data_IF_212339248921
#
_entry.id   IF_212339248921
#
_cell.length_a   1.000
_cell.length_b   1.000
_cell.length_c   1.000
_cell.angle_alpha   90.00
_cell.angle_beta   90.00
_cell.angle_gamma   90.00
#
_symmetry.space_group_name_H-M   'P 1'
#
loop_
_entity.id
_entity.type
_entity.pdbx_description
1 polymer ?
#
# COMPACT_ATOMS: atom_id res chain seq x y z
N UNK A 1 8.04 45.14 12.49
CA UNK A 1 8.52 44.33 13.80
C UNK A 1 9.05 42.98 12.84
N UNK A 2 10.37 42.42 12.33
CA UNK A 2 10.59 41.39 11.67
C UNK A 2 11.06 40.43 12.60
N UNK A 3 10.58 38.96 12.55
CA UNK A 3 10.96 37.34 13.32
C UNK A 3 11.06 36.90 12.08
N UNK A 4 12.68 37.23 12.55
CA UNK A 4 13.53 35.71 11.32
C UNK A 4 13.28 34.59 11.64
N UNK A 5 12.88 33.94 10.55
CA UNK A 5 12.84 32.42 10.48
C UNK A 5 14.51 31.66 10.23
N UNK A 6 14.99 31.03 10.97
CA UNK A 6 16.08 30.53 11.04
C UNK A 6 16.19 29.43 9.97
N UNK A 7 16.67 29.80 8.56
CA UNK A 7 17.14 28.52 7.82
C UNK A 7 18.02 28.08 8.39
N UNK A 8 17.80 26.61 8.73
CA UNK A 8 18.53 25.18 9.27
C UNK A 8 19.19 24.60 8.09
N UNK A 9 20.17 25.37 7.82
CA UNK A 9 21.23 24.71 6.92
C UNK A 9 21.62 23.11 7.36
N UNK A 10 21.18 21.85 6.16
CA UNK A 10 21.51 20.56 6.97
C UNK A 10 23.03 20.26 6.04
N UNK A 11 23.65 20.24 6.94
CA UNK A 11 25.26 19.59 7.01
C UNK A 11 24.97 18.09 6.01
N UNK A 12 25.68 18.36 4.89
CA UNK A 12 25.51 16.43 3.96
C UNK A 12 26.17 15.52 4.87
N UNK A 13 25.78 14.66 5.54
CA UNK A 13 26.11 13.77 5.83
C UNK A 13 25.44 12.52 4.74
N UNK A 14 25.93 11.44 4.75
CA UNK A 14 26.35 10.36 3.28
C UNK A 14 25.10 10.05 4.13
N UNK A 15 24.34 8.79 2.52
CA UNK A 15 23.42 8.47 2.32
C UNK A 15 23.59 6.84 2.63
N UNK A 16 24.47 6.47 3.16
CA UNK A 16 24.74 5.16 3.34
C UNK A 16 24.15 4.53 4.46
N UNK A 17 23.14 5.22 5.58
CA UNK A 17 22.93 4.66 7.13
C UNK A 17 21.49 5.05 7.36
N UNK A 18 20.70 4.43 5.83
CA UNK A 18 18.80 4.44 6.03
C UNK A 18 18.66 3.67 6.61
N UNK A 19 19.20 2.76 8.08
CA UNK A 19 18.42 1.91 8.49
C UNK A 19 17.02 2.50 9.36
N UNK A 20 16.10 2.06 8.97
CA UNK A 20 14.79 2.36 9.33
C UNK A 20 14.39 1.89 10.63
N UNK A 21 13.65 3.10 11.50
CA UNK A 21 13.20 2.80 13.17
C UNK A 21 12.58 1.26 13.23
N UNK A 22 12.88 0.39 14.31
CA UNK A 22 11.93 -0.57 14.57
C UNK A 22 10.79 0.09 14.86
N UNK A 23 9.47 -0.58 14.13
CA UNK A 23 8.13 -0.89 14.45
C UNK A 23 7.70 -2.13 14.99
N UNK A 24 8.16 -2.12 15.99
CA UNK A 24 7.77 -3.67 17.18
C UNK A 24 6.63 -3.42 17.79
N UNK A 25 5.75 -3.96 16.98
CA UNK A 25 4.40 -4.83 17.95
C UNK A 25 3.16 -4.57 17.08
N UNK A 26 3.50 -4.75 15.76
CA UNK A 26 2.05 -5.51 15.14
C UNK A 26 2.71 -6.08 14.17
N UNK A 27 2.34 -7.48 14.18
CA UNK A 27 2.81 -9.03 13.74
C UNK A 27 2.33 -8.72 12.10
N UNK A 28 2.79 -8.35 10.89
CA UNK A 28 2.85 -7.66 9.93
C UNK A 28 2.48 -9.45 9.10
N UNK A 29 1.41 -9.36 8.29
CA UNK A 29 1.06 -10.51 7.75
C UNK A 29 1.71 -11.50 6.71
N UNK A 30 2.67 -12.43 6.61
CA UNK A 30 3.35 -12.79 5.72
C UNK A 30 1.72 -12.80 4.06
N UNK A 31 2.69 -12.33 3.12
CA UNK A 31 2.23 -12.27 2.03
C UNK A 31 3.17 -12.80 0.71
N UNK A 32 2.58 -12.95 -0.47
CA UNK A 32 3.54 -13.08 -1.87
C UNK A 32 2.46 -11.42 -2.68
N UNK A 33 3.54 -11.60 -3.82
CA UNK A 33 2.99 -10.58 -4.90
C UNK A 33 2.98 -10.94 -6.10
N UNK A 34 1.83 -10.96 -6.96
CA UNK A 34 1.46 -11.26 -8.29
C UNK A 34 1.95 -9.81 -8.90
N UNK A 35 3.23 -9.95 -10.26
CA UNK A 35 3.35 -8.81 -11.18
C UNK A 35 3.17 -9.93 -12.70
N UNK A 36 2.80 -10.77 -12.53
CA UNK A 36 2.63 -11.22 -14.34
C UNK A 36 3.57 -10.65 -15.44
N UNK A 37 4.43 -10.80 -15.38
CA UNK A 37 5.32 -10.15 -15.86
C UNK A 37 5.71 -8.74 -16.19
N UNK A 38 5.35 -8.34 -15.30
CA UNK A 38 5.29 -6.34 -15.57
C UNK A 38 6.09 -5.98 -14.13
N UNK A 39 7.04 -6.59 -13.21
CA UNK A 39 7.46 -6.03 -12.27
C UNK A 39 8.39 -4.83 -12.73
N UNK A 40 9.00 -5.16 -13.53
CA UNK A 40 10.08 -3.92 -14.16
C UNK A 40 9.23 -2.57 -15.36
N UNK A 41 8.22 -2.89 -15.08
CA UNK A 41 6.91 -1.60 -16.03
C UNK A 41 6.50 -0.99 -14.58
N UNK A 42 5.86 0.26 -15.32
CA UNK A 42 5.06 1.37 -14.59
C UNK A 42 3.80 0.35 -13.78
N UNK A 43 3.27 -0.55 -14.54
CA UNK A 43 2.36 -1.43 -13.97
C UNK A 43 2.30 -1.69 -12.90
N UNK A 44 3.49 -2.40 -12.79
CA UNK A 44 4.24 -2.95 -11.01
C UNK A 44 3.93 -1.47 -10.02
N UNK A 45 3.74 -0.41 -10.49
CA UNK A 45 3.88 0.28 -9.15
C UNK A 45 3.54 -0.35 -7.77
N UNK A 46 2.40 -0.90 -7.89
CA UNK A 46 1.34 -1.14 -6.58
C UNK A 46 3.21 -2.75 -6.05
N UNK A 47 3.08 -3.49 -6.64
CA UNK A 47 3.88 -4.20 -5.77
C UNK A 47 5.41 -3.07 -5.79
N UNK A 48 6.51 -2.60 -6.62
CA UNK A 48 6.99 -1.41 -6.27
C UNK A 48 6.92 -0.90 -5.06
N UNK A 49 5.52 -0.56 -4.56
CA UNK A 49 5.54 0.19 -2.74
C UNK A 49 5.48 -0.62 -2.20
N UNK A 50 5.01 -1.88 -2.30
CA UNK A 50 4.93 -2.78 -1.40
C UNK A 50 6.36 -3.56 -0.80
N UNK A 51 7.38 -4.03 -2.07
CA UNK A 51 8.85 -4.36 -2.38
C UNK A 51 9.26 -2.87 -1.20
N UNK A 52 9.42 -1.97 -1.54
CA UNK A 52 10.30 -0.92 -0.63
C UNK A 52 9.49 -0.84 0.28
N UNK A 53 8.64 -1.38 1.42
CA UNK A 53 8.15 -1.73 2.83
C UNK A 53 6.79 -1.74 2.68
N UNK A 54 6.76 -2.45 3.63
CA UNK A 54 5.06 -2.01 4.02
C UNK A 54 4.82 -2.83 5.59
N UNK A 55 4.26 -1.97 6.48
CA UNK A 55 3.87 -2.14 7.25
C UNK A 55 2.58 -3.42 7.82
N UNK A 56 2.00 -3.34 7.11
CA UNK A 56 0.65 -4.31 6.73
C UNK A 56 1.44 -5.80 6.78
N UNK A 57 1.79 -5.76 5.79
CA UNK A 57 2.50 -7.42 5.01
C UNK A 57 3.98 -7.26 5.31
N UNK A 58 4.66 -8.81 5.47
CA UNK A 58 5.76 -9.26 5.27
C UNK A 58 5.96 -9.56 4.09
N UNK A 59 6.79 -8.92 2.58
CA UNK A 59 6.57 -9.84 1.78
C UNK A 59 7.58 -10.71 1.51
N UNK A 60 7.12 -12.20 1.10
CA UNK A 60 7.64 -13.05 0.99
C UNK A 60 8.46 -13.64 -0.31
N UNK A 61 7.52 -13.23 -1.23
CA UNK A 61 8.75 -13.42 -2.68
C UNK A 61 7.24 -12.22 -3.53
N UNK A 62 7.83 -12.33 -4.61
CA UNK A 62 7.45 -12.16 -6.45
C UNK A 62 7.12 -12.79 -7.04
N UNK A 63 5.86 -13.33 -7.61
CA UNK A 63 5.79 -13.80 -8.58
C UNK A 63 5.81 -13.61 -10.25
N UNK A 64 6.55 -13.33 -10.79
CA UNK A 64 6.70 -12.60 -11.92
C UNK A 64 8.18 -13.60 -12.77
N UNK A 65 7.27 -14.65 -14.16
CA UNK A 65 7.53 -15.35 -14.52
C UNK A 65 9.34 -14.59 -15.70
N UNK A 66 9.01 -13.25 -15.70
CA UNK A 66 10.09 -12.57 -16.82
C UNK A 66 11.32 -12.27 -15.81
N UNK A 67 11.25 -12.18 -14.82
CA UNK A 67 11.97 -11.87 -13.67
C UNK A 67 12.92 -12.60 -12.79
N UNK A 68 12.01 -13.70 -12.89
CA UNK A 68 12.46 -15.29 -12.05
C UNK A 68 13.52 -15.56 -11.83
N UNK A 69 13.83 -16.21 -10.49
CA UNK A 69 15.79 -16.41 -10.10
C UNK A 69 16.23 -15.28 -9.73
N UNK A 70 15.69 -13.69 -9.71
CA UNK A 70 16.27 -13.12 -8.80
C UNK A 70 15.43 -12.06 -7.80
N UNK A 71 16.17 -11.13 -7.33
CA UNK A 71 15.79 -10.34 -5.92
C UNK A 71 14.81 -8.95 -6.24
N UNK A 72 13.89 -9.23 -6.07
CA UNK A 72 13.12 -8.69 -6.68
C UNK A 72 13.26 -6.86 -6.38
N UNK A 73 13.98 -6.73 -4.97
CA UNK A 73 14.96 -5.61 -4.58
C UNK A 73 15.62 -5.25 -5.86
N UNK A 74 16.58 -5.71 -5.98
CA UNK A 74 18.21 -5.65 -7.20
C UNK A 74 17.35 -5.58 -8.66
N UNK A 75 15.58 -6.19 -8.74
CA UNK A 75 15.22 -5.52 -10.47
C UNK A 75 14.59 -4.61 -10.28
N UNK A 76 14.09 -3.93 -8.77
CA UNK A 76 13.13 -2.93 -9.13
C UNK A 76 14.66 -1.55 -9.03
N UNK A 77 15.40 -1.45 -8.29
CA UNK A 77 16.26 -0.20 -7.74
C UNK A 77 17.54 -0.69 -7.67
N UNK A 78 18.55 -1.79 -7.66
CA UNK A 78 19.34 -2.09 -7.74
C UNK A 78 19.61 -2.48 -6.04
N UNK A 79 18.89 -2.53 -5.10
CA UNK A 79 19.00 -2.64 -3.66
C UNK A 79 18.37 -4.35 -3.60
N UNK A 80 19.72 -5.19 -2.72
CA UNK A 80 18.89 -6.31 -2.76
C UNK A 80 18.75 -6.44 -1.12
N UNK A 81 16.86 -6.94 -1.29
CA UNK A 81 15.96 -6.62 -0.50
C UNK A 81 15.67 -8.21 0.43
N UNK A 82 16.54 -9.39 -0.04
CA UNK A 82 16.08 -10.66 0.36
C UNK A 82 14.79 -11.44 -0.09
N UNK A 83 13.64 -10.53 -1.04
CA UNK A 83 12.90 -11.11 -1.53
C UNK A 83 12.88 -11.62 -3.12
N UNK A 84 12.64 -13.14 -3.02
CA UNK A 84 12.57 -14.17 -4.34
C UNK A 84 11.92 -13.71 -5.24
N UNK A 85 11.62 -14.22 -6.15
CA UNK A 85 11.35 -13.47 -7.60
C UNK A 85 10.93 -15.11 -8.54
N UNK A 86 9.66 -15.68 -7.68
CA UNK A 86 8.99 -17.45 -8.34
C UNK A 86 9.01 -16.72 -10.02
N UNK A 87 9.02 -17.92 -10.49
CA UNK A 87 8.47 -17.86 -12.13
C UNK A 87 6.76 -18.42 -11.76
N UNK A 88 6.27 -18.87 -10.58
CA UNK A 88 5.01 -19.05 -10.43
C UNK A 88 4.76 -19.73 -9.03
N UNK A 89 3.37 -19.66 -9.15
CA UNK A 89 3.01 -19.99 -7.69
C UNK A 89 3.08 -21.59 -6.88
N UNK A 90 3.13 -22.47 -7.73
CA UNK A 90 3.69 -23.75 -7.74
C UNK A 90 5.17 -23.67 -7.37
N UNK A 91 6.38 -23.02 -8.02
CA UNK A 91 7.32 -23.24 -7.37
C UNK A 91 7.95 -22.43 -6.42
N UNK A 92 6.82 -21.04 -6.00
CA UNK A 92 6.93 -20.53 -4.51
C UNK A 92 6.73 -21.72 -3.57
N UNK A 93 5.78 -22.36 -3.73
CA UNK A 93 5.25 -23.39 -2.34
C UNK A 93 6.15 -24.47 -2.54
N UNK A 94 6.99 -25.07 -3.48
CA UNK A 94 7.85 -26.10 -3.67
C UNK A 94 9.13 -25.85 -2.43
N UNK A 95 9.60 -24.28 -2.52
CA UNK A 95 10.89 -23.86 -2.56
C UNK A 95 10.73 -22.73 -0.97
N UNK A 96 9.20 -22.54 -0.69
CA UNK A 96 8.99 -21.49 -0.10
C UNK A 96 9.58 -22.42 1.50
N UNK A 97 9.89 -21.37 2.15
CA UNK A 97 10.41 -21.37 3.80
C UNK A 97 9.28 -21.34 4.98
N UNK A 98 8.28 -20.39 4.43
CA UNK A 98 7.59 -19.92 5.45
C UNK A 98 6.82 -19.86 4.77
N UNK A 99 4.86 -20.05 5.02
CA UNK A 99 3.78 -19.94 4.41
C UNK A 99 3.22 -18.85 4.30
N UNK A 100 2.58 -18.46 3.44
CA UNK A 100 1.71 -17.13 3.05
C UNK A 100 0.61 -17.34 3.19
N UNK A 101 -0.01 -15.84 3.87
CA UNK A 101 -1.44 -15.62 4.22
C UNK A 101 -1.88 -15.45 2.88
N UNK A 102 -1.65 -13.99 2.48
CA UNK A 102 -1.98 -13.54 1.69
C UNK A 102 -1.22 -13.64 -0.06
N UNK A 103 -2.35 -13.25 -1.03
CA UNK A 103 -1.91 -13.25 -2.15
C UNK A 103 -2.00 -11.63 -3.14
N UNK A 104 -1.30 -10.80 -3.53
CA UNK A 104 -1.81 -9.17 -3.60
C UNK A 104 -1.81 -9.47 -4.92
N UNK A 105 -2.45 -8.47 -5.95
CA UNK A 105 -1.92 -8.18 -7.17
C UNK A 105 -1.55 -7.06 -7.18
N UNK A 106 -0.45 -7.33 -7.55
CA UNK A 106 0.57 -6.23 -7.74
C UNK A 106 0.43 -5.30 -8.85
N UNK A 107 -0.04 -5.40 -10.02
CA UNK A 107 -0.25 -5.04 -11.46
C UNK A 107 -0.93 -3.41 -11.22
N UNK A 108 -0.85 -3.34 -12.22
CA UNK A 108 -2.39 -2.13 -12.27
C UNK A 108 -2.58 -2.69 -13.79
N UNK A 109 -3.48 -3.06 -14.46
CA UNK A 109 -4.07 -3.24 -15.63
C UNK A 109 -4.74 -2.32 -16.31
N UNK A 110 -4.68 -2.41 -17.79
CA UNK A 110 -5.31 -1.26 -18.45
C UNK A 110 -7.13 -1.28 -18.13
N UNK A 111 -7.62 -0.37 -17.74
CA UNK A 111 -8.77 -0.13 -17.12
C UNK A 111 -9.03 -0.14 -16.04
N UNK A 112 -8.05 -1.18 -15.06
CA UNK A 112 -8.39 -1.92 -13.55
C UNK A 112 -9.24 -3.28 -14.07
N UNK A 113 -9.44 -3.70 -15.10
CA UNK A 113 -9.95 -4.81 -15.37
C UNK A 113 -9.44 -5.80 -15.39
N UNK A 114 -9.68 -7.42 -14.70
CA UNK A 114 -9.12 -8.22 -14.35
C UNK A 114 -8.98 -9.48 -15.89
N UNK A 115 -7.59 -9.62 -16.07
CA UNK A 115 -7.82 -10.29 -16.90
C UNK A 115 -7.36 -11.53 -17.16
N UNK A 116 -7.54 -12.54 -17.96
CA UNK A 116 -8.05 -13.97 -17.78
C UNK A 116 -6.66 -14.55 -17.40
N UNK A 117 -5.75 -14.54 -17.68
CA UNK A 117 -3.89 -15.22 -16.79
C UNK A 117 -4.15 -15.01 -15.97
N UNK A 118 -4.42 -13.49 -15.38
CA UNK A 118 -4.21 -12.92 -13.79
C UNK A 118 -5.71 -13.75 -12.90
N UNK A 119 -6.48 -13.83 -13.94
CA UNK A 119 -7.96 -14.56 -13.12
C UNK A 119 -7.48 -16.22 -12.85
N UNK A 120 -6.71 -16.89 -13.55
CA UNK A 120 -6.56 -18.05 -13.47
C UNK A 120 -5.24 -17.86 -12.30
N UNK A 121 -4.41 -17.34 -12.23
CA UNK A 121 -3.42 -17.45 -11.40
C UNK A 121 -4.16 -16.99 -9.71
N UNK A 122 -5.47 -16.14 -9.17
CA UNK A 122 -6.26 -15.73 -8.86
C UNK A 122 -6.58 -17.41 -8.24
N UNK A 123 -7.19 -18.17 -9.34
CA UNK A 123 -7.63 -19.34 -9.27
C UNK A 123 -7.00 -19.82 -8.24
N UNK A 124 -5.64 -20.23 -9.09
CA UNK A 124 -4.45 -21.08 -8.07
C UNK A 124 -4.15 -20.76 -6.58
N UNK A 125 -3.95 -19.55 -6.94
CA UNK A 125 -3.66 -19.35 -5.91
C UNK A 125 -4.70 -19.09 -4.24
N UNK A 126 -6.45 -19.31 -4.24
CA UNK A 126 -7.17 -19.49 -3.54
C UNK A 126 -7.40 -20.91 -3.27
N UNK A 127 -7.08 -21.40 -4.57
CA UNK A 127 -7.00 -23.50 -4.63
C UNK A 127 -5.01 -23.72 -3.32
N UNK A 128 -4.73 -22.49 -3.60
CA UNK A 128 -3.26 -22.94 -2.44
C UNK A 128 -3.79 -22.72 -1.11
N UNK A 129 -4.85 -22.52 -0.86
CA UNK A 129 -5.17 -21.49 0.78
C UNK A 129 -5.07 -19.96 0.42
N UNK A 130 -4.64 -19.45 0.00
CA UNK A 130 -4.08 -17.47 0.16
C UNK A 130 -5.37 -16.78 0.04
N UNK A 131 -5.69 -15.99 1.07
CA UNK A 131 -6.28 -14.63 0.71
C UNK A 131 -6.16 -14.22 -0.04
N UNK A 132 -7.19 -13.23 -0.50
CA UNK A 132 -6.57 -12.31 -1.93
C UNK A 132 -6.69 -11.04 -1.59
N UNK A 133 -5.84 -9.90 -2.38
CA UNK A 133 -5.80 -8.78 -1.71
C UNK A 133 -5.54 -7.96 -3.03
N UNK A 134 -7.14 -7.29 -3.31
CA UNK A 134 -7.39 -6.90 -5.39
C UNK A 134 -7.04 -5.47 -4.58
N UNK A 135 -6.43 -4.73 -5.76
CA UNK A 135 -6.41 -2.96 -5.92
C UNK A 135 -6.68 -2.54 -6.99
N UNK A 136 -7.38 -3.81 -7.88
CA UNK A 136 -7.78 -3.25 -9.07
C UNK A 136 -9.19 -2.85 -8.87
N UNK A 137 -9.87 -2.09 -9.88
CA UNK A 137 -11.41 -1.63 -10.01
C UNK A 137 -11.86 -2.64 -10.47
N UNK A 138 -11.57 -4.04 -10.67
CA UNK A 138 -12.64 -4.83 -11.09
C UNK A 138 -12.18 -5.57 -10.21
N UNK A 139 -13.64 -6.00 -9.30
CA UNK A 139 -14.10 -6.14 -8.41
C UNK A 139 -13.65 -8.27 -7.92
N UNK A 140 -12.95 -8.63 -7.38
CA UNK A 140 -12.86 -10.15 -7.18
C UNK A 140 -13.95 -10.82 -6.51
N UNK A 141 -14.13 -10.02 -5.56
CA UNK A 141 -15.84 -10.63 -4.95
C UNK A 141 -16.83 -10.48 -5.71
N UNK A 142 -16.75 -9.88 -6.88
CA UNK A 142 -18.34 -9.79 -7.84
C UNK A 142 -18.02 -10.93 -8.88
N UNK A 143 -16.96 -11.60 -8.73
CA UNK A 143 -16.67 -13.18 -9.91
C UNK A 143 -17.25 -14.02 -9.09
N UNK A 144 -18.60 -14.75 -9.62
CA UNK A 144 -19.07 -16.08 -8.55
C UNK A 144 -18.10 -17.27 -8.37
N UNK A 145 -17.75 -17.63 -9.75
CA UNK A 145 -16.71 -18.87 -9.62
C UNK A 145 -15.33 -18.17 -8.36
N UNK A 146 -15.13 -17.35 -8.43
CA UNK A 146 -13.72 -17.08 -7.34
C UNK A 146 -14.34 -17.24 -5.95
N UNK A 147 -15.49 -16.29 -5.80
CA UNK A 147 -15.91 -16.63 -4.61
C UNK A 147 -16.47 -17.09 -3.80
N UNK A 148 -17.37 -17.80 -4.90
CA UNK A 148 -17.70 -19.65 -4.32
C UNK A 148 -16.66 -20.53 -3.72
N UNK A 149 -15.13 -20.20 -4.62
CA UNK A 149 -14.28 -21.13 -4.37
C UNK A 149 -13.74 -20.47 -3.20
N UNK A 150 -13.45 -19.15 -2.74
CA UNK A 150 -12.66 -18.63 -1.62
C UNK A 150 -13.27 -19.02 -0.32
N UNK A 151 -15.32 -19.14 -0.55
CA UNK A 151 -16.09 -19.74 0.79
C UNK A 151 -15.99 -21.17 0.74
N UNK A 152 -15.26 -22.18 -0.27
CA UNK A 152 -14.88 -23.06 -0.35
C UNK A 152 -13.58 -23.86 0.61
N UNK A 153 -12.76 -22.73 0.43
CA UNK A 153 -11.32 -22.72 1.17
C UNK A 153 -10.83 -22.46 2.35
N UNK A 154 -12.19 -21.29 2.58
CA UNK A 154 -12.16 -20.64 3.56
C UNK A 154 -11.06 -19.38 3.76
N UNK A 155 -10.77 -18.91 3.02
CA UNK A 155 -10.01 -17.69 2.45
C UNK A 155 -10.51 -16.06 2.51
N UNK A 156 -10.34 -15.34 2.37
CA UNK A 156 -10.85 -13.75 2.19
C UNK A 156 -10.15 -13.49 1.06
N UNK A 157 -11.32 -12.78 0.27
CA UNK A 157 -11.35 -11.41 -0.81
C UNK A 157 -11.82 -10.34 -0.53
N UNK A 158 -10.32 -9.29 -0.12
CA UNK A 158 -10.14 -7.91 0.31
C UNK A 158 -10.48 -7.36 -0.95
N UNK A 159 -11.42 -6.56 -1.47
CA UNK A 159 -10.93 -5.79 -2.79
C UNK A 159 -11.45 -4.20 -2.04
N UNK A 160 -9.36 -3.67 -2.03
CA UNK A 160 -8.95 -2.30 -1.49
C UNK A 160 -10.20 -1.53 -2.13
N UNK A 161 -10.71 -1.43 -2.85
CA UNK A 161 -11.19 0.00 -3.85
C UNK A 161 -12.55 -0.09 -3.58
N UNK A 162 -13.06 -1.16 -2.68
CA UNK A 162 -14.96 -1.59 -2.92
C UNK A 162 -15.41 -0.50 -2.32
N UNK A 163 -16.01 0.23 -2.45
CA UNK A 163 -16.26 1.10 -1.84
C UNK A 163 -17.63 1.42 -1.04
N UNK A 164 -17.14 1.75 -0.02
CA UNK A 164 -17.81 1.86 1.47
C UNK A 164 -19.40 2.03 1.02
N UNK A 165 -19.94 1.16 1.99
CA UNK A 165 -21.68 1.66 1.96
C UNK A 165 -22.02 2.91 2.15
N UNK A 166 -22.92 3.48 1.49
CA UNK A 166 -23.58 4.91 1.48
C UNK A 166 -23.69 5.32 3.04
N UNK A 167 -24.44 4.60 3.95
CA UNK A 167 -24.39 4.72 5.87
C UNK A 167 -23.01 4.76 6.55
N UNK A 168 -22.27 4.28 5.91
CA UNK A 168 -20.80 4.25 6.42
C UNK A 168 -19.62 5.48 5.72
N UNK A 169 -20.70 6.32 5.07
CA UNK A 169 -19.72 7.51 4.53
C UNK A 169 -20.16 8.62 5.48
N UNK A 170 -19.28 9.76 5.23
CA UNK A 170 -19.20 10.85 6.20
C UNK A 170 -19.17 11.84 4.90
N UNK A 171 -20.11 13.19 5.63
CA UNK A 171 -20.33 14.13 5.09
C UNK A 171 -19.41 15.30 5.91
N UNK A 172 -19.03 15.81 5.09
CA UNK A 172 -18.15 17.34 5.51
C UNK A 172 -19.16 18.22 6.54
N UNK A 173 -18.27 18.62 8.04
CA UNK A 173 -19.05 18.87 9.00
C UNK A 173 -18.32 20.23 9.43
N UNK A 174 -16.41 20.37 8.73
CA UNK A 174 -15.96 21.47 9.11
C UNK A 174 -15.16 20.85 10.68
N UNK A 175 -15.25 20.01 11.41
CA UNK A 175 -14.52 19.28 12.69
C UNK A 175 -13.37 19.70 12.53
N UNK A 176 -12.43 19.64 11.35
CA UNK A 176 -11.07 20.03 10.84
C UNK A 176 -10.51 20.96 11.64
N UNK A 177 -11.29 22.21 11.50
CA UNK A 177 -11.04 23.02 12.29
C UNK A 177 -10.48 23.10 13.46
N UNK A 178 -11.05 21.97 14.19
CA UNK A 178 -10.45 21.42 16.32
C UNK A 178 -9.08 20.75 15.55
N UNK A 179 -8.43 20.64 14.65
CA UNK A 179 -6.88 19.66 14.16
C UNK A 179 -6.13 20.94 14.32
N UNK A 180 -5.06 20.87 15.21
CA UNK A 180 -4.52 21.97 15.96
C UNK A 180 -2.82 22.13 15.06
N UNK A 181 -2.44 20.96 14.50
CA UNK A 181 -1.23 20.06 14.07
C UNK A 181 -1.58 20.85 12.94
N UNK A 182 -0.06 20.75 12.07
CA UNK A 182 0.16 21.36 10.49
C UNK A 182 -0.35 19.99 9.65
N UNK A 183 -0.72 20.26 8.53
CA UNK A 183 -1.71 19.58 7.60
C UNK A 183 -0.27 19.97 6.37
N UNK A 184 -0.37 19.01 5.62
CA UNK A 184 0.86 19.54 4.89
C UNK A 184 0.18 18.36 3.50
N UNK A 185 -0.57 18.89 2.20
CA UNK A 185 -0.76 18.05 1.12
C UNK A 185 0.73 18.36 0.36
N UNK A 186 0.60 16.76 0.43
CA UNK A 186 1.85 16.47 -0.75
C UNK A 186 1.29 16.17 -2.70
N UNK A 187 1.31 17.34 -3.48
CA UNK A 187 0.24 17.42 -4.55
C UNK A 187 1.55 17.11 -5.76
N UNK A 188 0.80 16.87 -6.91
CA UNK A 188 1.38 17.36 -8.22
C UNK A 188 0.86 16.95 -9.13
N UNK A 189 1.04 17.43 -10.85
CA UNK A 189 0.62 17.43 -11.33
C UNK A 189 -0.19 16.36 -12.40
N UNK A 190 0.52 15.29 -12.12
CA UNK A 190 0.03 13.89 -12.83
C UNK A 190 0.09 12.57 -12.28
N UNK A 191 -0.47 11.42 -12.45
CA UNK A 191 -0.44 9.80 -11.70
C UNK A 191 1.10 9.53 -11.73
N UNK A 192 1.78 8.63 -10.82
CA UNK A 192 2.68 8.06 -10.67
C UNK A 192 3.90 8.75 -10.29
N UNK A 193 4.17 10.43 -10.22
CA UNK A 193 5.41 11.03 -10.03
C UNK A 193 5.94 10.74 -8.47
N UNK A 194 5.40 10.04 -8.13
CA UNK A 194 6.18 9.85 -7.02
C UNK A 194 5.54 10.25 -5.63
N UNK A 195 4.36 11.09 -5.37
CA UNK A 195 3.32 11.71 -3.96
C UNK A 195 3.72 11.23 -3.20
N UNK A 196 3.06 10.06 -3.28
CA UNK A 196 2.94 8.93 -1.64
C UNK A 196 4.12 8.52 -1.36
N UNK A 197 5.28 8.54 -2.57
CA UNK A 197 6.42 7.92 -2.36
C UNK A 197 7.12 9.00 -0.87
N UNK A 198 6.65 10.05 -1.35
CA UNK A 198 7.83 11.56 -0.96
C UNK A 198 6.72 12.24 0.18
N UNK A 199 5.22 11.63 0.20
CA UNK A 199 4.42 11.53 1.99
C UNK A 199 5.19 10.75 2.43
N UNK A 200 5.73 9.45 1.92
CA UNK A 200 6.06 8.42 3.16
C UNK A 200 7.04 8.83 3.43
N UNK A 201 8.18 9.32 2.77
CA UNK A 201 9.65 9.34 2.76
C UNK A 201 9.57 10.97 4.42
N UNK A 202 8.98 12.04 3.87
CA UNK A 202 8.27 13.02 4.95
C UNK A 202 7.93 12.75 6.45
N UNK A 203 7.07 11.57 6.44
CA UNK A 203 6.53 11.22 7.38
C UNK A 203 7.87 9.86 8.33
N UNK A 204 8.72 9.13 7.43
CA UNK A 204 9.21 8.81 8.00
C UNK A 204 10.55 9.49 8.66
N UNK A 205 11.04 10.64 7.63
CA UNK A 205 12.03 11.37 8.16
C UNK A 205 11.90 12.61 9.33
N UNK A 206 10.38 12.92 9.68
CA UNK A 206 10.16 13.38 10.66
C UNK A 206 9.78 12.60 12.35
N UNK A 207 8.95 11.34 11.61
CA UNK A 207 9.52 10.42 12.86
C UNK A 207 10.73 10.35 13.02
N UNK A 208 11.50 9.92 12.43
CA UNK A 208 13.29 9.81 12.78
C UNK A 208 13.57 11.37 13.35
N UNK A 209 13.08 11.94 13.11
CA UNK A 209 13.45 13.51 14.14
C UNK A 209 12.64 13.73 15.67
N UNK A 210 12.29 12.30 15.75
CA UNK A 210 11.50 12.85 16.89
C UNK A 210 10.10 13.56 16.70
N UNK A 211 9.45 12.95 15.74
CA UNK A 211 7.81 13.95 15.95
C UNK A 211 7.22 12.55 15.65
N UNK A 212 5.60 13.04 16.74
CA UNK A 212 4.63 12.26 15.68
C UNK A 212 3.82 12.79 14.69
N UNK A 213 4.92 11.72 13.20
CA UNK A 213 3.77 12.21 12.14
C UNK A 213 3.40 10.93 11.43
N UNK A 214 2.43 11.40 11.13
CA UNK A 214 0.83 10.63 10.63
C UNK A 214 1.19 11.16 9.15
N UNK A 215 0.48 10.18 8.55
CA UNK A 215 0.27 9.95 6.67
C UNK A 215 -1.27 9.68 6.50
N UNK A 216 -2.12 10.36 5.95
CA UNK A 216 -3.29 10.42 5.18
C UNK A 216 -3.02 9.43 3.98
N UNK A 217 -3.49 8.14 3.89
CA UNK A 217 -3.67 7.99 2.23
C UNK A 217 -4.43 7.97 2.04
N UNK A 218 -4.78 8.10 0.17
CA UNK A 218 -5.93 8.21 -0.26
C UNK A 218 -6.02 7.20 -1.82
N UNK A 219 -5.17 6.36 -1.69
CA UNK A 219 -5.44 5.03 -2.50
C UNK A 219 -4.73 3.70 -2.16
N UNK A 220 -4.91 2.64 -2.39
CA UNK A 220 -5.22 1.47 -2.06
C UNK A 220 -3.16 0.93 -1.36
N UNK A 221 -2.77 1.39 -2.54
CA UNK A 221 -1.39 1.24 -2.26
C UNK A 221 -0.75 1.85 -0.77
N UNK A 222 -1.16 3.00 -0.29
CA UNK A 222 -1.34 3.61 1.03
C UNK A 222 -1.64 2.19 2.14
N UNK A 223 -3.05 2.37 1.72
CA UNK A 223 -3.75 0.85 2.63
C UNK A 223 -2.80 -0.26 2.67
N UNK A 224 -2.60 -1.18 1.41
CA UNK A 224 -1.70 -1.64 1.70
C UNK A 224 -0.41 -1.96 2.30
N UNK A 225 0.02 -0.27 2.32
CA UNK A 225 1.59 -0.29 3.05
C UNK A 225 1.26 0.21 4.53
N UNK A 226 0.36 -0.53 5.10
CA UNK A 226 0.09 -0.34 6.23
C UNK A 226 -0.66 1.15 7.15
N UNK A 227 -1.13 2.26 5.99
CA UNK A 227 -0.83 3.07 6.90
C UNK A 227 -2.64 3.40 6.94
N UNK A 228 -2.33 3.68 8.67
CA UNK A 228 -3.86 3.67 9.65
C UNK A 228 -4.94 4.81 9.19
N UNK A 229 -4.59 5.75 9.12
CA UNK A 229 -5.85 6.34 8.53
C UNK A 229 -5.43 7.15 7.22
N UNK A 230 -6.95 6.85 6.22
CA UNK A 230 -7.30 7.55 5.48
C UNK A 230 -8.37 6.71 4.37
N UNK A 231 -8.82 6.90 2.97
CA UNK A 231 -9.68 6.86 2.09
C UNK A 231 -9.13 5.96 0.74
N UNK A 232 -10.19 5.64 0.01
CA UNK A 232 -10.06 5.13 -1.44
C UNK A 232 -10.52 6.10 -1.90
N UNK A 233 -9.60 7.14 -2.82
CA UNK A 233 -10.49 8.44 -2.85
C UNK A 233 -11.20 7.88 -4.46
N UNK A 234 -10.33 7.62 -4.99
CA UNK A 234 -11.14 7.29 -7.10
C UNK A 234 -11.94 6.19 -6.56
N UNK A 235 -12.31 5.57 -5.61
CA UNK A 235 -13.86 4.50 -5.38
C UNK A 235 -14.77 5.69 -4.20
N UNK A 236 -14.44 6.56 -3.77
CA UNK A 236 -15.82 7.27 -3.08
C UNK A 236 -16.61 8.15 -3.71
N UNK A 237 -17.63 8.13 -3.40
CA UNK A 237 -18.71 9.28 -4.11
C UNK A 237 -18.39 10.67 -4.01
N UNK A 238 -17.99 10.98 -5.02
CA UNK A 238 -17.86 12.51 -5.20
C UNK A 238 -18.14 13.63 -3.78
N UNK A 239 -20.05 13.64 -3.08
CA UNK A 239 -20.38 14.28 -2.43
C UNK A 239 -19.61 14.14 -1.02
N UNK A 240 -19.17 12.81 -0.97
CA UNK A 240 -18.38 12.26 0.02
C UNK A 240 -17.06 12.61 0.40
N UNK A 241 -16.39 13.05 -0.95
CA UNK A 241 -14.49 13.10 -0.66
C UNK A 241 -14.16 14.14 0.27
N UNK A 242 -14.69 15.28 0.42
CA UNK A 242 -14.62 15.86 1.33
C UNK A 242 -14.57 15.81 2.73
N UNK A 243 -15.67 14.73 2.97
CA UNK A 243 -16.33 14.13 4.14
C UNK A 243 -15.45 13.33 4.60
N UNK A 244 -14.83 12.14 4.09
CA UNK A 244 -13.88 11.57 4.07
C UNK A 244 -12.74 11.71 4.21
N UNK A 245 -11.97 12.80 3.17
CA UNK A 245 -11.05 13.32 3.94
C UNK A 245 -10.98 14.39 5.94
N UNK A 246 -11.87 14.83 5.57
CA UNK A 246 -12.36 15.43 7.63
C UNK A 246 -11.97 14.37 7.97
N UNK A 247 -13.17 13.25 7.94
CA UNK A 247 -13.03 12.02 8.56
C UNK A 247 -11.51 11.19 9.60
N UNK A 248 -10.78 11.12 8.09
CA UNK A 248 -9.63 10.66 8.00
C UNK A 248 -8.81 11.44 9.51
N UNK A 249 -9.00 12.88 8.63
CA UNK A 249 -7.86 13.94 9.60
C UNK A 249 -8.14 13.89 10.80
N UNK A 250 -9.57 13.94 11.20
CA UNK A 250 -9.71 14.23 12.68
C UNK A 250 -9.60 12.81 13.33
N UNK A 251 -10.01 11.63 12.86
CA UNK A 251 -9.76 10.52 13.71
C UNK A 251 -8.26 10.21 13.82
N UNK A 252 -7.05 10.68 12.73
CA UNK A 252 -6.07 10.84 13.09
C UNK A 252 -5.80 11.52 14.17
N UNK A 253 -6.39 12.85 14.28
CA UNK A 253 -5.33 13.56 15.42
C UNK A 253 -6.33 13.08 17.08
N UNK A 254 -7.60 12.49 16.33
CA UNK A 254 -7.67 12.35 18.04
C UNK A 254 -7.33 11.22 18.51
N UNK A 255 -6.85 10.26 17.68
CA UNK A 255 -6.12 9.12 18.16
C UNK A 255 -4.77 9.13 18.17
N UNK A 256 -4.08 9.58 17.60
CA UNK A 256 -2.73 9.08 17.56
C UNK A 256 -2.01 10.78 18.04
N UNK A 257 -2.86 11.90 18.02
CA UNK A 257 -2.65 13.05 18.72
C UNK A 257 -1.04 13.47 18.09
N UNK A 258 -1.05 13.59 16.32
CA UNK A 258 0.10 13.70 15.94
C UNK A 258 0.98 15.22 15.54
N UNK A 259 2.28 15.75 15.78
CA UNK A 259 2.46 16.92 15.82
C UNK A 259 2.65 17.28 14.33
N UNK A 260 2.43 16.53 13.11
CA UNK A 260 1.96 17.29 11.96
C UNK A 260 1.47 16.12 11.03
N UNK A 261 0.52 16.14 10.17
CA UNK A 261 -0.07 15.43 8.98
C UNK A 261 0.47 15.29 7.99
N UNK A 262 0.62 14.01 7.34
CA UNK A 262 1.08 14.65 5.55
C UNK A 262 -0.04 13.71 4.54
#
# INVERSE_FOLDING_TARGET
IGSSCPFILAQKGSLSEFVGPNFSNMQKSNAIVITAGHLTSDNGKTAHGLIRGSERFRILAVIDDVTAGKDAGTVLDGRHRGIPVYASLHEFAKNAKEEAKYCIIGVATKGGVLPPELRDMLREAIESGYSIVNGLHDYVSDHPELMELANKRGVEIIDVRKPKKFKDLHFWHGTIKNVHCPKIAVLGTDCALGKRTTTRFLTEAMRKAGYRAEMIYTGQTGWMQGAKYGFIFDSTLNDFISGEMEHAIVTCWEEAKPDIIF
#
